data_IF_174193862713
#
_entry.id   IF_174193862713
#
_cell.length_a   1.000
_cell.length_b   1.000
_cell.length_c   1.000
_cell.angle_alpha   90.00
_cell.angle_beta   90.00
_cell.angle_gamma   90.00
#
_symmetry.space_group_name_H-M   'P 1'
#
loop_
_entity.id
_entity.type
_entity.pdbx_description
1 polymer ?
#
# COMPACT_ATOMS: atom_id res chain seq x y z
N UNK A 1 28.86 5.46 -26.39
CA UNK A 1 29.22 4.86 -25.51
C UNK A 1 29.30 5.70 -24.12
N UNK A 2 28.69 5.04 -23.27
CA UNK A 2 28.61 5.65 -21.75
C UNK A 2 28.28 4.64 -20.65
N UNK A 3 29.41 3.85 -19.96
CA UNK A 3 29.18 2.74 -19.10
C UNK A 3 28.74 3.16 -18.11
N UNK A 4 27.93 2.12 -18.03
CA UNK A 4 26.28 1.56 -16.68
C UNK A 4 27.48 0.40 -15.67
N UNK A 5 27.71 0.95 -14.59
CA UNK A 5 28.33 0.29 -14.03
C UNK A 5 27.01 -0.37 -13.48
N UNK A 6 26.92 -1.37 -12.89
CA UNK A 6 25.48 -2.56 -12.05
C UNK A 6 26.09 -2.10 -10.68
N UNK A 7 25.18 -2.18 -10.20
CA UNK A 7 25.50 -2.63 -8.58
C UNK A 7 23.76 -3.58 -8.53
N UNK A 8 23.71 -5.04 -8.53
CA UNK A 8 23.01 -5.45 -8.66
C UNK A 8 22.83 -5.93 -6.64
N UNK A 9 22.37 -6.04 -5.62
CA UNK A 9 22.53 -6.76 -4.44
C UNK A 9 20.65 -7.79 -4.52
N UNK A 10 20.66 -8.36 -4.40
CA UNK A 10 19.72 -9.36 -4.63
C UNK A 10 19.30 -9.83 -3.37
N UNK A 11 18.53 -9.72 -2.84
CA UNK A 11 17.95 -10.02 -1.06
C UNK A 11 16.33 -10.75 -1.82
N UNK A 12 17.07 -12.04 -1.67
CA UNK A 12 16.30 -12.93 -1.62
C UNK A 12 16.22 -13.61 -0.05
N UNK A 13 15.02 -13.73 0.49
CA UNK A 13 14.80 -13.99 2.17
C UNK A 13 13.35 -14.66 1.86
N UNK A 14 13.42 -16.13 2.04
CA UNK A 14 12.99 -17.47 2.12
C UNK A 14 12.40 -17.19 3.52
N UNK A 15 11.27 -17.57 3.51
CA UNK A 15 10.36 -18.03 5.36
C UNK A 15 11.50 -18.97 5.87
N UNK A 16 11.82 -18.63 7.22
CA UNK A 16 12.42 -19.15 8.36
C UNK A 16 11.47 -19.54 9.44
N UNK A 17 10.62 -20.63 9.40
CA UNK A 17 9.94 -21.01 10.31
C UNK A 17 11.05 -21.98 11.83
N UNK A 18 11.23 -20.68 12.58
CA UNK A 18 12.24 -21.09 13.96
C UNK A 18 11.66 -22.32 14.80
N UNK A 19 12.63 -23.20 14.30
CA UNK A 19 12.16 -24.53 15.29
C UNK A 19 12.81 -24.55 16.30
N UNK A 20 12.27 -24.69 17.67
CA UNK A 20 12.95 -24.48 18.95
C UNK A 20 13.63 -25.61 19.22
N UNK A 21 15.08 -25.62 18.82
CA UNK A 21 16.22 -26.47 20.07
C UNK A 21 15.89 -26.98 21.44
N UNK A 22 15.44 -28.18 21.75
CA UNK A 22 15.30 -28.28 22.84
C UNK A 22 17.08 -28.68 23.39
N UNK A 23 17.70 -28.02 24.67
CA UNK A 23 18.83 -28.20 25.41
C UNK A 23 18.69 -29.27 26.33
N UNK A 24 19.16 -30.68 26.10
CA UNK A 24 18.86 -31.27 27.62
C UNK A 24 20.07 -31.37 28.58
N UNK A 25 19.27 -31.56 29.76
CA UNK A 25 19.61 -31.62 30.74
C UNK A 25 20.87 -31.85 31.69
N UNK A 26 21.60 -31.05 32.21
CA UNK A 26 22.63 -31.56 33.53
C UNK A 26 21.82 -31.28 34.57
N UNK A 27 21.79 -32.08 35.28
CA UNK A 27 21.51 -31.94 37.25
C UNK A 27 22.86 -31.51 37.49
N UNK A 28 22.80 -30.32 38.56
CA UNK A 28 23.24 -30.52 39.80
C UNK A 28 22.50 -29.94 40.86
N UNK A 29 22.77 -30.34 41.77
CA UNK A 29 21.69 -29.87 43.12
C UNK A 29 22.72 -28.81 43.94
N UNK A 30 21.86 -27.52 44.20
CA UNK A 30 21.96 -26.93 44.60
C UNK A 30 20.22 -25.61 44.73
N UNK A 31 19.85 -25.77 46.10
CA UNK A 31 18.73 -24.91 46.65
C UNK A 31 18.82 -23.68 46.87
N UNK A 32 18.28 -22.72 46.05
CA UNK A 32 17.97 -21.35 46.00
C UNK A 32 16.95 -20.99 45.68
N UNK A 33 16.16 -20.65 46.09
CA UNK A 33 14.49 -20.01 45.96
C UNK A 33 14.74 -18.86 44.76
N UNK A 34 14.24 -19.21 43.61
CA UNK A 34 14.20 -18.21 43.26
C UNK A 34 12.62 -17.78 42.64
N UNK A 35 12.56 -16.45 42.53
CA UNK A 35 11.36 -15.71 42.20
C UNK A 35 11.19 -16.63 40.75
N UNK A 36 9.66 -16.82 40.90
CA UNK A 36 8.73 -17.37 39.17
C UNK A 36 8.94 -16.04 38.43
N UNK A 37 10.24 -15.67 36.96
CA UNK A 37 10.19 -15.03 36.40
C UNK A 37 9.07 -15.23 34.97
N UNK A 38 7.90 -15.23 35.61
CA UNK A 38 7.07 -14.76 34.79
C UNK A 38 7.63 -14.11 33.26
N UNK A 39 7.71 -15.15 32.03
CA UNK A 39 8.31 -14.34 31.01
C UNK A 39 7.34 -13.99 30.51
N UNK A 40 7.09 -12.76 30.69
CA UNK A 40 5.68 -11.45 29.97
C UNK A 40 6.73 -11.07 28.67
N UNK A 41 5.58 -12.05 27.63
CA UNK A 41 6.01 -11.75 26.29
C UNK A 41 5.91 -10.12 26.51
N UNK A 42 6.91 -9.21 26.43
CA UNK A 42 6.66 -7.30 26.49
C UNK A 42 6.59 -7.59 24.62
N UNK A 43 5.18 -7.30 23.89
CA UNK A 43 4.63 -6.74 23.05
C UNK A 43 5.37 -5.47 22.97
N UNK A 44 6.01 -5.09 21.84
CA UNK A 44 6.42 -3.54 21.84
C UNK A 44 5.39 -2.73 21.52
N UNK A 45 5.44 -1.34 22.00
CA UNK A 45 4.34 -0.63 21.97
C UNK A 45 4.04 -0.23 20.15
N UNK A 46 4.68 -0.17 19.44
CA UNK A 46 4.16 0.08 17.85
C UNK A 46 3.87 -1.61 17.84
N UNK A 47 3.87 -2.76 18.11
CA UNK A 47 2.80 -3.89 17.74
C UNK A 47 1.56 -3.53 18.48
N UNK A 48 1.69 -3.71 19.87
CA UNK A 48 -0.01 -3.22 20.21
C UNK A 48 -0.65 -2.02 19.63
N UNK A 49 -0.28 -0.79 19.05
CA UNK A 49 -0.85 0.41 18.31
C UNK A 49 -1.02 -0.80 17.29
N UNK A 50 -0.46 -1.11 16.16
CA UNK A 50 -0.57 -1.49 15.15
C UNK A 50 -2.01 -2.60 15.35
N UNK A 51 -2.04 -3.83 16.15
CA UNK A 51 -2.91 -4.83 16.50
C UNK A 51 -4.24 -3.89 16.69
N UNK A 52 -4.35 -2.96 17.21
CA UNK A 52 -5.63 -1.67 17.56
C UNK A 52 -6.17 -1.16 16.48
N UNK A 53 -5.05 -0.84 15.69
CA UNK A 53 -5.28 0.01 14.12
C UNK A 53 -5.86 -1.41 13.44
N UNK A 54 -5.12 -2.44 13.48
CA UNK A 54 -6.00 -3.65 12.72
C UNK A 54 -7.30 -3.77 13.00
N UNK A 55 -7.55 -3.99 14.25
CA UNK A 55 -9.07 -3.80 15.07
C UNK A 55 -9.84 -2.79 14.02
N UNK A 56 -9.63 -1.68 14.57
CA UNK A 56 -10.12 -0.46 14.08
C UNK A 56 -10.34 -0.51 12.15
N UNK A 57 -9.53 -0.91 11.54
CA UNK A 57 -9.34 -1.03 10.40
C UNK A 57 -10.38 -1.67 9.67
N UNK A 58 -10.09 -2.92 10.56
CA UNK A 58 -10.97 -3.98 9.97
C UNK A 58 -12.64 -4.19 10.44
N UNK A 59 -12.93 -3.45 11.36
CA UNK A 59 -14.76 -2.59 12.10
C UNK A 59 -14.96 -1.77 10.77
N UNK A 60 -14.30 -0.72 10.32
CA UNK A 60 -14.24 0.37 8.98
C UNK A 60 -14.72 -0.59 8.12
N UNK A 61 -13.76 -1.60 7.51
CA UNK A 61 -13.94 -2.10 6.10
C UNK A 61 -14.92 -3.18 6.42
N UNK A 62 -15.53 -3.49 7.61
CA UNK A 62 -16.78 -4.84 7.57
C UNK A 62 -18.10 -3.53 7.58
N UNK A 63 -18.01 -2.15 8.10
CA UNK A 63 -19.21 -1.15 8.32
C UNK A 63 -19.42 -0.17 6.81
N UNK A 64 -18.67 -0.21 6.05
CA UNK A 64 -18.55 0.61 5.06
C UNK A 64 -18.65 0.33 3.57
N UNK A 65 -19.29 0.96 3.00
CA UNK A 65 -19.29 0.45 1.65
C UNK A 65 -18.11 0.73 0.75
N UNK A 66 -17.78 0.30 -0.16
CA UNK A 66 -17.01 0.49 -1.26
C UNK A 66 -16.91 1.82 -1.38
N UNK A 67 -17.99 2.60 -1.52
CA UNK A 67 -18.22 3.93 -2.28
C UNK A 67 -17.84 4.55 -0.98
N UNK A 68 -18.34 4.17 0.03
CA UNK A 68 -18.22 4.99 1.51
C UNK A 68 -16.60 4.88 1.99
N UNK A 69 -15.92 4.05 1.88
CA UNK A 69 -14.23 3.38 1.83
C UNK A 69 -13.63 4.54 1.05
N UNK A 70 -13.91 4.49 -0.13
CA UNK A 70 -13.26 5.44 -1.42
C UNK A 70 -13.62 6.93 -1.33
N UNK A 71 -14.82 7.49 0.14
CA UNK A 71 -14.82 8.39 0.24
C UNK A 71 -14.22 9.29 1.23
N UNK A 72 -14.04 7.91 2.00
CA UNK A 72 -12.87 7.81 3.39
C UNK A 72 -11.38 7.95 3.15
N UNK A 73 -11.05 7.49 2.22
CA UNK A 73 -9.37 6.98 2.04
C UNK A 73 -9.23 8.55 1.02
N UNK A 74 -10.43 9.33 0.50
CA UNK A 74 -9.71 10.45 -0.34
C UNK A 74 -9.98 11.69 0.69
N UNK A 75 -10.42 11.26 1.23
CA UNK A 75 -10.51 12.72 2.74
C UNK A 75 -9.62 12.70 3.32
N UNK A 76 -8.80 11.32 4.05
CA UNK A 76 -7.83 11.02 4.63
C UNK A 76 -6.14 11.42 4.14
N UNK A 77 -5.89 11.28 3.01
CA UNK A 77 -4.97 11.15 1.74
C UNK A 77 -5.12 12.52 1.96
N UNK A 78 -6.12 13.31 1.56
CA UNK A 78 -6.02 15.28 1.73
C UNK A 78 -5.75 15.61 2.90
N UNK A 79 -5.84 15.09 3.99
CA UNK A 79 -5.12 15.45 5.29
C UNK A 79 -3.85 15.37 5.33
N UNK A 80 -3.45 14.28 4.82
CA UNK A 80 -2.46 13.67 4.86
C UNK A 80 -1.54 14.47 3.87
N UNK A 81 -1.63 14.95 2.95
CA UNK A 81 -0.94 15.21 1.41
C UNK A 81 -1.32 16.18 0.63
N UNK A 82 -2.86 16.87 1.12
CA UNK A 82 -3.45 17.77 -0.03
C UNK A 82 -3.52 18.90 1.08
N UNK A 83 -3.97 20.05 0.49
CA UNK A 83 -3.68 21.39 0.72
C UNK A 83 -4.50 21.83 2.36
N UNK A 84 -4.81 20.68 2.99
CA UNK A 84 -5.31 20.87 4.16
C UNK A 84 -4.32 20.20 5.26
N UNK A 85 -3.10 19.69 5.09
CA UNK A 85 -2.48 19.41 5.34
C UNK A 85 -1.05 20.83 5.46
N UNK A 86 -0.86 21.28 4.73
CA UNK A 86 -0.30 22.49 4.52
C UNK A 86 -0.71 23.49 4.89
N UNK A 87 -2.22 23.61 5.23
CA UNK A 87 -2.35 25.04 6.03
C UNK A 87 -2.76 24.74 7.33
N UNK A 88 -2.43 23.37 7.63
CA UNK A 88 -2.04 23.06 9.21
C UNK A 88 -0.85 22.70 9.94
N UNK A 89 0.25 22.62 8.90
CA UNK A 89 1.30 22.31 9.28
C UNK A 89 1.70 22.59 10.36
N UNK A 90 1.89 23.61 10.97
CA UNK A 90 2.04 24.27 11.83
C UNK A 90 1.65 23.75 13.48
N UNK A 91 0.32 23.19 12.98
CA UNK A 91 -0.04 22.47 13.85
C UNK A 91 0.32 21.10 14.35
N UNK A 92 0.70 20.33 13.24
CA UNK A 92 0.77 19.17 13.23
C UNK A 92 2.26 18.84 13.53
N UNK A 93 3.27 19.90 13.03
CA UNK A 93 4.32 19.62 13.98
C UNK A 93 4.52 20.19 14.95
N UNK A 94 3.79 20.77 15.68
CA UNK A 94 3.10 21.14 17.33
C UNK A 94 2.95 19.64 18.03
N UNK A 95 2.13 19.06 17.51
CA UNK A 95 0.94 17.50 17.70
C UNK A 95 2.37 16.83 18.71
N UNK A 96 1.53 16.32 19.62
CA UNK A 96 2.74 15.53 20.43
C UNK A 96 1.86 14.36 21.34
N UNK A 97 2.50 13.57 20.94
CA UNK A 97 1.01 11.93 21.53
C UNK A 97 0.97 12.30 23.26
N UNK A 98 -0.23 12.35 23.63
CA UNK A 98 -0.81 12.16 24.37
C UNK A 98 -0.28 11.27 25.81
N UNK A 99 1.08 10.77 25.86
CA UNK A 99 1.81 9.63 26.52
C UNK A 99 3.01 10.21 27.35
N UNK A 100 3.71 9.58 28.52
CA UNK A 100 4.81 9.46 29.13
C UNK A 100 5.72 8.77 28.46
N UNK A 101 5.24 7.83 27.24
CA UNK A 101 6.20 6.75 27.04
C UNK A 101 7.09 7.36 25.93
N UNK A 102 8.51 7.29 26.42
CA UNK A 102 9.90 7.96 25.83
C UNK A 102 9.94 7.05 24.72
N UNK A 103 9.13 6.12 24.07
CA UNK A 103 9.75 5.58 22.46
C UNK A 103 8.73 6.15 21.71
N UNK A 104 7.68 6.10 21.99
CA UNK A 104 6.42 7.17 21.62
C UNK A 104 6.54 8.58 21.22
N UNK A 105 7.13 9.21 21.96
CA UNK A 105 7.61 10.65 22.23
C UNK A 105 8.31 10.74 21.12
N UNK A 106 9.77 9.76 20.89
CA UNK A 106 10.98 10.14 20.21
C UNK A 106 10.34 9.77 18.60
N UNK A 107 9.45 8.67 18.66
CA UNK A 107 9.04 8.47 17.34
C UNK A 107 7.87 9.45 16.57
N UNK A 108 7.38 10.12 17.27
CA UNK A 108 6.55 11.37 16.90
C UNK A 108 7.49 12.27 16.66
N UNK A 109 8.50 12.84 17.32
CA UNK A 109 9.41 13.70 17.14
C UNK A 109 10.37 12.84 15.86
N UNK A 110 10.41 12.35 15.45
CA UNK A 110 11.18 11.50 14.38
C UNK A 110 10.10 11.68 12.86
N UNK A 111 9.10 11.42 12.69
CA UNK A 111 8.36 11.55 11.85
C UNK A 111 7.87 13.62 11.70
N UNK A 112 7.92 14.25 12.80
CA UNK A 112 8.13 15.61 12.69
C UNK A 112 9.30 15.93 11.59
N UNK A 113 10.22 15.35 12.47
CA UNK A 113 12.04 16.35 11.84
C UNK A 113 11.78 15.90 10.32
N UNK A 114 11.30 14.08 9.86
CA UNK A 114 11.11 13.36 8.35
C UNK A 114 10.53 14.60 7.62
N UNK A 115 9.34 14.85 8.00
CA UNK A 115 8.05 15.66 7.23
C UNK A 115 8.54 16.76 6.95
N UNK A 116 9.42 17.18 7.63
CA UNK A 116 10.14 19.07 7.63
C UNK A 116 11.22 18.41 6.48
N UNK A 117 11.91 17.02 6.48
CA UNK A 117 13.34 17.24 5.35
C UNK A 117 14.03 16.91 6.37
N UNK A 118 14.38 16.19 7.71
CA UNK A 118 15.12 16.58 8.49
C UNK A 118 15.13 14.91 8.86
N UNK A 119 15.99 14.19 8.60
CA UNK A 119 16.17 12.74 9.21
C UNK A 119 15.25 11.93 8.69
N UNK A 120 15.14 10.40 8.99
CA UNK A 120 14.92 9.36 8.30
C UNK A 120 13.70 8.88 8.94
N UNK A 121 12.40 8.51 7.52
CA UNK A 121 11.26 7.81 7.54
C UNK A 121 11.15 7.15 9.12
N UNK A 122 10.84 7.21 10.07
CA UNK A 122 10.82 6.14 11.24
C UNK A 122 10.53 4.87 10.80
N UNK A 123 9.04 4.67 9.50
CA UNK A 123 8.34 3.67 9.43
C UNK A 123 9.54 2.72 8.19
N UNK A 124 10.45 3.33 7.79
CA UNK A 124 11.47 2.97 6.60
C UNK A 124 11.70 1.31 6.69
N UNK A 125 10.88 0.55 5.78
CA UNK A 125 10.96 -0.76 5.36
C UNK A 125 9.90 -1.63 6.18
N UNK A 126 8.97 -0.88 6.66
CA UNK A 126 7.54 -2.14 7.29
C UNK A 126 6.62 -2.33 6.13
N UNK A 127 6.40 -2.93 6.14
CA UNK A 127 5.18 -3.47 4.98
C UNK A 127 3.95 -2.84 5.36
N UNK A 128 3.69 -2.59 3.78
CA UNK A 128 2.52 -1.96 2.60
C UNK A 128 1.52 -2.22 3.76
N UNK A 129 0.69 -3.36 4.54
CA UNK A 129 0.15 -3.58 5.12
C UNK A 129 -0.04 -2.09 6.71
N UNK A 130 1.29 -2.60 7.35
CA UNK A 130 1.38 -2.11 8.44
C UNK A 130 1.81 -0.72 8.35
N UNK A 131 1.94 -0.07 7.16
CA UNK A 131 1.82 1.23 6.84
C UNK A 131 0.65 1.70 6.30
N UNK A 132 -0.14 0.86 5.66
CA UNK A 132 -1.60 1.21 5.91
C UNK A 132 -2.77 1.42 7.08
N UNK A 133 -2.13 0.55 8.05
CA UNK A 133 -2.69 0.56 8.95
C UNK A 133 -2.32 1.86 9.35
N UNK A 134 -1.01 2.16 9.58
CA UNK A 134 -0.83 3.60 10.33
C UNK A 134 -1.19 5.12 9.87
N UNK A 135 -1.50 4.81 8.28
CA UNK A 135 -1.71 6.28 7.94
C UNK A 135 -3.03 6.41 7.40
N UNK A 136 -4.05 5.47 7.66
CA UNK A 136 -5.64 5.03 7.41
C UNK A 136 -5.90 5.28 9.36
N UNK A 137 -5.44 5.27 10.22
CA UNK A 137 -5.56 5.39 11.41
C UNK A 137 -6.24 6.70 12.08
N UNK A 138 -7.33 6.77 12.30
CA UNK A 138 -7.57 7.96 12.92
C UNK A 138 -8.16 7.86 14.32
N UNK A 139 -7.75 7.29 14.71
CA UNK A 139 -8.08 6.24 16.80
C UNK A 139 -7.28 8.08 17.51
N UNK A 140 -5.92 8.50 16.80
CA UNK A 140 -5.16 9.25 17.20
C UNK A 140 -3.98 8.38 18.26
N UNK A 141 -3.75 7.44 17.83
CA UNK A 141 -2.87 6.29 18.08
C UNK A 141 -1.67 7.05 17.55
N UNK A 142 -1.63 7.28 16.25
CA UNK A 142 -0.34 8.26 15.54
C UNK A 142 -1.03 9.36 15.03
N UNK A 143 -0.10 10.53 15.23
CA UNK A 143 0.21 11.91 15.18
C UNK A 143 -0.32 11.84 13.39
N UNK A 144 -0.59 12.52 13.14
CA UNK A 144 -1.01 13.55 11.52
C UNK A 144 0.81 13.17 10.86
N UNK A 145 2.01 13.98 11.08
CA UNK A 145 2.75 13.50 10.58
C UNK A 145 3.54 11.94 10.84
N UNK A 146 3.48 11.21 11.95
CA UNK A 146 3.53 9.48 12.01
C UNK A 146 2.33 8.75 10.66
N UNK A 147 1.65 10.01 10.53
CA UNK A 147 0.58 8.75 9.27
C UNK A 147 0.85 8.85 7.80
N UNK A 148 1.32 10.56 7.71
CA UNK A 148 2.18 11.32 6.84
C UNK A 148 3.35 10.31 6.11
N UNK A 149 4.09 10.07 7.45
CA UNK A 149 5.34 9.33 7.30
C UNK A 149 4.89 8.04 6.68
N UNK A 150 4.00 7.22 7.56
CA UNK A 150 3.77 5.71 6.64
C UNK A 150 3.15 5.91 5.46
N UNK A 151 2.13 6.73 5.03
CA UNK A 151 2.03 7.43 3.81
C UNK A 151 3.05 7.36 2.91
N UNK A 152 4.22 8.36 3.07
CA UNK A 152 5.18 8.68 1.86
C UNK A 152 5.92 7.46 2.38
N UNK A 153 6.17 6.49 2.80
CA UNK A 153 6.73 5.13 2.76
C UNK A 153 6.35 3.80 1.98
N UNK A 154 4.83 4.11 2.07
CA UNK A 154 4.38 3.53 1.11
C UNK A 154 4.25 3.66 -0.28
N UNK A 155 4.12 5.06 -0.63
CA UNK A 155 4.31 5.69 -1.73
C UNK A 155 5.33 5.53 -2.22
N UNK A 156 6.69 5.32 -1.65
CA UNK A 156 7.87 5.10 -1.67
C UNK A 156 8.34 3.57 -2.74
N UNK A 157 7.37 2.89 -1.65
CA UNK A 157 7.53 1.06 -1.96
C UNK A 157 6.83 1.24 -3.44
N UNK A 158 5.57 1.70 -3.34
CA UNK A 158 4.87 1.88 -4.70
C UNK A 158 5.51 2.51 -5.73
N UNK A 159 6.60 3.28 -5.99
CA UNK A 159 6.81 4.02 -7.10
C UNK A 159 8.23 3.21 -7.34
N UNK A 160 8.97 2.14 -6.36
CA UNK A 160 9.86 1.80 -6.61
C UNK A 160 8.70 0.24 -7.52
N UNK A 161 8.01 -0.27 -6.60
CA UNK A 161 7.39 -1.27 -7.85
C UNK A 161 6.87 -1.23 -9.24
N UNK A 162 6.22 0.35 -9.05
CA UNK A 162 5.58 -0.04 -10.51
C UNK A 162 6.79 0.27 -11.20
N UNK A 163 8.21 1.00 -10.82
CA UNK A 163 9.33 1.37 -12.27
C UNK A 163 9.43 0.06 -12.54
N UNK A 164 9.71 -1.00 -11.67
CA UNK A 164 9.99 -2.56 -11.64
C UNK A 164 9.10 -3.05 -13.06
N UNK A 165 7.73 -3.00 -12.52
CA UNK A 165 6.57 -3.62 -13.47
C UNK A 165 6.24 -3.16 -14.80
N UNK A 166 6.50 -1.50 -14.70
CA UNK A 166 6.70 -1.19 -15.69
C UNK A 166 7.80 -1.27 -16.84
N UNK A 167 9.30 -1.53 -16.65
CA UNK A 167 10.34 -2.16 -16.87
C UNK A 167 9.81 -3.48 -17.50
N UNK A 168 9.22 -4.49 -16.92
CA UNK A 168 9.14 -5.81 -17.27
C UNK A 168 8.03 -5.93 -18.70
N UNK A 169 6.84 -4.85 -18.29
CA UNK A 169 6.26 -5.29 -19.42
C UNK A 169 6.44 -4.56 -20.59
N UNK A 170 7.68 -3.52 -20.57
CA UNK A 170 8.32 -3.14 -22.19
C UNK A 170 9.32 -4.13 -22.53
N UNK A 171 9.75 -5.14 -21.50
CA UNK A 171 10.60 -6.52 -22.26
C UNK A 171 9.99 -7.17 -22.64
N UNK A 172 8.41 -7.65 -21.71
CA UNK A 172 7.39 -8.57 -22.27
C UNK A 172 7.18 -8.24 -23.95
N UNK A 173 6.30 -7.27 -23.77
CA UNK A 173 5.99 -6.58 -25.12
C UNK A 173 7.30 -6.39 -26.31
N UNK A 174 8.35 -6.39 -26.25
CA UNK A 174 9.38 -6.34 -26.67
C UNK A 174 9.19 -7.78 -27.67
N UNK A 175 9.58 -8.54 -26.45
CA UNK A 175 9.93 -10.03 -26.82
C UNK A 175 8.13 -11.05 -27.82
N UNK A 176 7.65 -10.45 -26.85
CA UNK A 176 6.23 -11.52 -26.64
C UNK A 176 5.20 -10.66 -27.93
N UNK A 177 5.48 -9.35 -27.99
CA UNK A 177 3.84 -8.53 -28.48
C UNK A 177 2.73 -8.14 -27.22
N UNK A 178 3.08 -8.87 -26.28
CA UNK A 178 2.00 -9.03 -25.56
C UNK A 178 2.08 -8.61 -24.05
N UNK A 179 0.98 -8.40 -22.82
CA UNK A 179 1.20 -7.62 -21.60
C UNK A 179 0.51 -8.53 -20.39
N UNK A 180 0.67 -9.75 -20.69
CA UNK A 180 -0.13 -10.94 -20.21
C UNK A 180 0.65 -11.11 -18.39
N UNK A 181 2.12 -10.93 -18.72
CA UNK A 181 2.28 -10.31 -17.21
C UNK A 181 2.23 -9.71 -16.84
N UNK A 182 2.22 -8.38 -17.67
CA UNK A 182 2.03 -7.23 -16.67
C UNK A 182 0.60 -7.06 -15.86
N UNK A 183 -0.71 -7.50 -16.84
CA UNK A 183 -1.62 -7.47 -16.49
C UNK A 183 -2.09 -8.34 -15.04
N UNK A 184 -1.04 -9.39 -15.24
CA UNK A 184 -0.87 -10.65 -14.03
C UNK A 184 -0.36 -10.03 -12.84
N UNK A 185 0.93 -9.33 -12.88
CA UNK A 185 1.61 -8.42 -11.89
C UNK A 185 0.22 -7.37 -10.92
N UNK A 186 -0.20 -6.96 -12.25
CA UNK A 186 -1.05 -5.67 -11.41
C UNK A 186 -2.38 -5.95 -10.87
N UNK A 187 -2.84 -7.27 -11.38
CA UNK A 187 -4.03 -8.21 -10.31
C UNK A 187 -3.64 -8.50 -9.45
N UNK A 188 -2.45 -8.89 -8.98
CA UNK A 188 -1.66 -9.73 -8.12
C UNK A 188 -1.51 -8.58 -7.04
N UNK A 189 -1.04 -7.32 -7.21
CA UNK A 189 -0.72 -6.11 -6.81
C UNK A 189 -2.29 -5.99 -6.03
N UNK A 190 -3.03 -5.37 -6.46
CA UNK A 190 -4.38 -4.88 -6.33
C UNK A 190 -5.15 -5.64 -4.70
N UNK A 191 -4.86 -7.23 -5.43
CA UNK A 191 -5.51 -8.22 -4.49
C UNK A 191 -4.74 -8.00 -2.78
N UNK A 192 -3.62 -7.53 -2.80
CA UNK A 192 -2.94 -7.71 -1.52
C UNK A 192 -3.31 -5.86 -1.06
N UNK A 193 -4.14 -5.42 -1.78
CA UNK A 193 -4.45 -4.27 -0.90
C UNK A 193 -5.36 -4.40 0.06
N UNK A 194 -5.47 -3.24 0.84
CA UNK A 194 -6.49 -3.33 1.96
C UNK A 194 -7.83 -2.97 1.20
N UNK A 195 -8.70 -3.00 2.01
CA UNK A 195 -10.06 -2.69 1.12
C UNK A 195 -10.57 -1.22 0.91
N UNK A 196 -10.28 -0.54 1.83
CA UNK A 196 -9.59 1.31 1.41
C UNK A 196 -9.35 1.45 0.45
N UNK A 197 -8.11 0.85 0.31
CA UNK A 197 -7.28 1.06 -0.76
C UNK A 197 -7.72 0.37 -2.10
N UNK A 198 -7.95 -0.61 -2.50
CA UNK A 198 -8.77 -1.31 -3.27
C UNK A 198 -10.24 -0.86 -3.77
N UNK A 199 -10.79 0.09 -2.98
CA UNK A 199 -12.05 1.04 -3.10
C UNK A 199 -11.64 2.08 -4.08
N UNK A 200 -10.55 2.66 -3.95
CA UNK A 200 -10.06 3.92 -5.00
C UNK A 200 -9.88 3.44 -6.26
N UNK A 201 -10.27 1.96 -6.99
CA UNK A 201 -9.98 1.43 -8.41
C UNK A 201 -11.71 1.73 -8.79
N UNK A 202 -12.27 1.33 -9.80
CA UNK A 202 -13.35 0.80 -10.48
C UNK A 202 -13.95 -0.35 -9.97
N UNK A 203 -15.00 -0.20 -9.92
CA UNK A 203 -15.39 -1.36 -9.05
C UNK A 203 -15.44 -2.49 -10.04
N UNK A 204 -15.07 -3.01 -10.85
CA UNK A 204 -14.93 -4.24 -12.33
C UNK A 204 -13.24 -4.54 -12.31
N UNK A 205 -12.83 -3.50 -11.39
CA UNK A 205 -11.24 -3.17 -11.55
C UNK A 205 -10.11 -5.13 -11.94
N UNK A 206 -10.98 -6.12 -11.11
CA UNK A 206 -10.35 -7.05 -10.69
C UNK A 206 -10.44 -7.81 -11.82
N UNK A 207 -12.10 -7.98 -12.82
CA UNK A 207 -12.63 -8.80 -13.50
C UNK A 207 -12.14 -7.91 -15.30
N UNK A 208 -11.93 -7.27 -15.84
CA UNK A 208 -11.13 -6.22 -16.31
C UNK A 208 -9.69 -7.04 -16.55
N UNK A 209 -9.09 -6.85 -15.26
CA UNK A 209 -7.48 -7.49 -15.55
C UNK A 209 -7.43 -8.89 -15.79
N UNK A 210 -8.67 -9.50 -15.05
CA UNK A 210 -8.67 -10.66 -15.44
C UNK A 210 -9.02 -11.46 -16.85
N UNK A 211 -9.77 -10.41 -17.51
CA UNK A 211 -10.21 -10.46 -18.69
C UNK A 211 -8.99 -9.89 -19.83
N UNK A 212 -8.17 -9.00 -19.37
CA UNK A 212 -7.09 -8.75 -20.36
C UNK A 212 -6.19 -9.89 -20.10
N UNK A 213 -6.01 -10.67 -18.90
CA UNK A 213 -5.31 -12.05 -18.88
C UNK A 213 -5.87 -13.38 -19.38
N UNK A 214 -6.77 -13.37 -19.64
CA UNK A 214 -7.41 -14.65 -20.63
C UNK A 214 -7.60 -14.24 -22.19
N UNK A 215 -7.80 -12.60 -22.61
CA UNK A 215 -7.61 -12.93 -24.27
C UNK A 215 -5.46 -12.72 -24.19
N UNK A 216 -5.30 -12.90 -23.45
CA UNK A 216 -3.35 -13.20 -24.03
C UNK A 216 -3.15 -12.39 -25.38
N UNK A 217 -4.03 -10.71 -25.29
CA UNK A 217 -3.55 -10.03 -26.63
C UNK A 217 -2.60 -10.07 -27.04
N UNK A 218 -2.23 -10.44 -28.15
CA UNK A 218 -0.78 -10.04 -29.15
C UNK A 218 -0.75 -8.56 -29.46
N UNK A 219 -0.49 -7.28 -29.18
CA UNK A 219 -0.25 -6.08 -29.81
C UNK A 219 0.30 -5.88 -31.27
N UNK A 220 1.13 -6.77 -31.54
CA UNK A 220 2.17 -7.19 -32.68
C UNK A 220 0.87 -7.91 -33.63
N UNK A 221 0.47 -8.37 -33.39
CA UNK A 221 -0.46 -9.68 -34.32
C UNK A 221 -1.62 -9.24 -34.39
N UNK A 222 -2.46 -8.33 -33.32
CA UNK A 222 -3.43 -8.38 -33.28
C UNK A 222 -4.56 -9.28 -33.32
N UNK A 223 -4.33 -10.09 -32.75
CA UNK A 223 -4.75 -11.59 -32.56
C UNK A 223 -4.92 -11.79 -30.79
N UNK A 224 -6.08 -12.58 -30.65
CA UNK A 224 -6.20 -13.10 -28.84
C UNK A 224 -5.82 -14.24 -28.80
N UNK A 225 -4.63 -14.60 -27.98
CA UNK A 225 -4.12 -15.87 -28.19
C UNK A 225 -4.40 -16.43 -26.80
N UNK A 226 -5.65 -16.31 -26.15
CA UNK A 226 -5.99 -16.89 -24.82
C UNK A 226 -7.21 -18.02 -25.14
N UNK A 227 -7.60 -18.69 -23.85
CA UNK A 227 -9.05 -19.04 -23.77
C UNK A 227 -9.96 -18.35 -23.76
N UNK A 228 -10.16 -17.37 -23.88
CA UNK A 228 -11.30 -16.35 -23.63
C UNK A 228 -11.52 -15.99 -25.67
N UNK A 229 -10.90 -16.42 -26.18
CA UNK A 229 -11.07 -15.89 -27.38
C UNK A 229 -11.94 -15.92 -28.57
N UNK A 230 -12.88 -14.64 -28.64
CA UNK A 230 -14.22 -14.39 -28.99
C UNK A 230 -14.06 -12.97 -29.73
N UNK A 231 -13.50 -12.78 -30.66
CA UNK A 231 -13.43 -11.50 -31.32
C UNK A 231 -14.15 -10.35 -31.00
N UNK A 232 -15.25 -10.91 -30.16
CA UNK A 232 -16.46 -9.92 -29.94
C UNK A 232 -16.28 -9.28 -28.52
N UNK A 233 -15.38 -9.90 -27.71
CA UNK A 233 -15.03 -9.08 -26.73
C UNK A 233 -13.75 -7.88 -26.68
N UNK A 234 -12.85 -8.09 -27.66
CA UNK A 234 -11.91 -7.30 -28.39
C UNK A 234 -12.73 -5.80 -28.93
N UNK A 235 -13.87 -6.03 -29.35
CA UNK A 235 -14.76 -4.91 -30.12
C UNK A 235 -15.34 -4.03 -28.64
N UNK A 236 -15.70 -4.75 -27.81
CA UNK A 236 -16.53 -4.38 -26.23
C UNK A 236 -15.64 -3.63 -26.00
N UNK A 237 -14.17 -4.20 -25.67
CA UNK A 237 -13.14 -3.91 -24.84
C UNK A 237 -13.15 -2.19 -25.24
N UNK A 238 -12.40 -2.35 -26.79
CA UNK A 238 -12.51 -0.99 -27.23
C UNK A 238 -13.50 -0.24 -27.74
N UNK A 239 -14.64 -0.52 -27.46
CA UNK A 239 -15.39 0.04 -27.67
C UNK A 239 -16.03 0.93 -26.11
N UNK A 240 -15.09 0.30 -25.27
CA UNK A 240 -15.59 0.40 -24.18
C UNK A 240 -14.23 1.65 -23.29
N UNK A 241 -13.27 1.20 -23.99
CA UNK A 241 -12.25 2.47 -23.76
C UNK A 241 -12.39 3.36 -24.65
N UNK A 242 -13.24 3.46 -25.81
CA UNK A 242 -13.94 4.33 -26.29
C UNK A 242 -15.24 5.76 -25.52
N UNK A 243 -15.35 4.67 -25.32
CA UNK A 243 -16.91 5.11 -24.11
C UNK A 243 -16.26 5.84 -22.88
N UNK A 244 -14.89 5.77 -22.14
CA UNK A 244 -14.51 5.79 -21.24
C UNK A 244 -14.02 7.44 -21.69
N UNK A 245 -13.26 8.04 -22.79
CA UNK A 245 -12.91 8.75 -22.97
C UNK A 245 -13.84 9.85 -23.19
N UNK A 246 -15.08 9.55 -23.13
CA UNK A 246 -16.17 10.73 -23.75
C UNK A 246 -17.27 10.89 -22.61
N UNK A 247 -17.00 10.47 -21.39
CA UNK A 247 -18.05 10.42 -20.08
C UNK A 247 -17.78 12.51 -19.52
N UNK A 248 -16.78 12.49 -19.34
CA UNK A 248 -16.00 13.82 -18.54
C UNK A 248 -15.97 14.67 -19.82
N UNK A 249 -15.66 14.72 -21.30
CA UNK A 249 -16.29 15.74 -22.53
C UNK A 249 -18.21 16.18 -22.37
N UNK A 250 -19.08 15.33 -22.10
CA UNK A 250 -20.16 15.43 -21.86
C UNK A 250 -20.90 15.82 -20.71
N UNK A 251 -19.72 16.24 -19.73
CA UNK A 251 -20.73 16.69 -18.18
C UNK A 251 -20.15 18.52 -18.56
N UNK A 252 -18.66 18.57 -19.54
CA UNK A 252 -18.21 19.88 -19.12
C UNK A 252 -19.18 20.95 -20.12
N UNK A 253 -20.31 20.37 -21.07
CA UNK A 253 -20.50 20.89 -21.72
C UNK A 253 -21.84 21.68 -21.46
N UNK A 254 -22.42 20.82 -20.37
CA UNK A 254 -23.64 21.01 -19.94
C UNK A 254 -24.17 21.80 -18.72
N UNK A 255 -22.73 22.77 -18.20
CA UNK A 255 -22.91 24.07 -16.89
C UNK A 255 -22.51 25.44 -17.74
N UNK A 256 -22.08 25.40 -19.38
CA UNK A 256 -21.72 26.61 -19.33
C UNK A 256 -22.76 27.07 -20.41
N UNK A 257 -24.36 27.14 -20.23
CA UNK A 257 -25.52 27.68 -21.18
C UNK A 257 -26.39 27.78 -19.66
N UNK A 258 -26.05 28.61 -18.51
CA UNK A 258 -27.00 29.39 -17.48
C UNK A 258 -26.59 29.94 -16.29
N UNK A 259 -26.03 31.45 -16.53
CA UNK A 259 -26.66 32.88 -16.52
C UNK A 259 -25.19 33.83 -17.22
N UNK A 260 -26.39 34.95 -17.72
CA UNK A 260 -26.09 36.11 -17.70
C UNK A 260 -27.18 36.70 -16.64
#
# INVERSE_FOLDING_TARGET
MIDITNNTTLYNSRLATTTINQYQAVTDTTSTTTPSSTTTTIVSNLARQLSEAANLAETRDASLSRNELAHKAKTLIDQLIGNSYDNNKLQHDNEVPNTDDPELLARAKQATDFVNGMGSNPFKGMSRDQLSLIAYDESGSFTINERRAAWLESYDQEQVWRRKVVAQATDEYNRTGKLTNFFTEVLNHYKELPAIEQSQYPEDYESQLQQWIDLDFNYITHQAEGNGSNPTSLIELLMVQGAYGNKDAAKAESDNVEVM
#
